data_IF_024516666455
#
_entry.id   IF_024516666455
#
_cell.length_a   1.000
_cell.length_b   1.000
_cell.length_c   1.000
_cell.angle_alpha   90.00
_cell.angle_beta   90.00
_cell.angle_gamma   90.00
#
_symmetry.space_group_name_H-M   'P 1'
#
loop_
_entity.id
_entity.type
_entity.pdbx_description
1 polymer ?
#
# COMPACT_ATOMS: atom_id res chain seq x y z
N UNK A 1 12.90 -12.27 11.71
CA UNK A 1 11.98 -12.59 10.18
C UNK A 1 11.85 -11.06 9.76
N UNK A 2 12.59 -10.42 9.21
CA UNK A 2 11.76 -9.33 8.71
C UNK A 2 10.54 -9.31 7.57
N UNK A 3 9.52 -9.01 8.13
CA UNK A 3 8.36 -9.33 7.46
C UNK A 3 8.60 -7.96 6.97
N UNK A 4 8.62 -8.11 5.70
CA UNK A 4 9.10 -7.30 4.80
C UNK A 4 8.40 -5.79 4.50
N UNK A 5 8.85 -4.81 3.74
CA UNK A 5 8.11 -3.62 3.68
C UNK A 5 7.61 -3.56 2.98
N UNK A 6 6.09 -4.71 2.84
CA UNK A 6 5.09 -5.25 2.02
C UNK A 6 3.62 -5.19 2.39
N UNK A 7 2.74 -5.62 1.97
CA UNK A 7 1.64 -5.42 2.45
C UNK A 7 0.67 -6.53 1.55
N UNK A 8 -0.21 -7.45 1.88
CA UNK A 8 -1.08 -7.97 1.37
C UNK A 8 -1.83 -7.41 0.41
N UNK A 9 -1.98 -7.83 -0.91
CA UNK A 9 -3.33 -7.30 -1.91
C UNK A 9 -4.82 -7.25 -1.68
N UNK A 10 -4.82 -8.24 -0.49
CA UNK A 10 -6.25 -8.67 -0.11
C UNK A 10 -6.51 -7.40 0.98
N UNK A 11 -5.51 -7.46 1.80
CA UNK A 11 -5.83 -6.18 2.94
C UNK A 11 -5.64 -4.81 1.89
N UNK A 12 -4.98 -4.32 1.17
CA UNK A 12 -5.20 -3.04 0.47
C UNK A 12 -7.03 -3.41 -0.35
N UNK A 13 -7.15 -4.59 -0.62
CA UNK A 13 -8.99 -4.46 -1.44
C UNK A 13 -9.83 -4.32 -0.01
N UNK A 14 -9.38 -4.68 1.26
CA UNK A 14 -10.07 -4.21 2.26
C UNK A 14 -10.02 -3.02 2.97
N UNK A 15 -9.76 -2.25 2.58
CA UNK A 15 -9.34 -0.57 2.57
C UNK A 15 -8.40 -0.40 3.86
N UNK A 16 -8.60 -1.35 4.64
CA UNK A 16 -7.54 -1.21 6.14
C UNK A 16 -6.46 -1.51 5.99
N UNK A 17 -5.14 -0.99 5.70
CA UNK A 17 -3.86 -1.33 5.71
C UNK A 17 -3.37 -0.96 6.89
N UNK A 18 -2.27 -1.75 7.54
CA UNK A 18 -1.28 -1.48 8.59
C UNK A 18 0.10 -0.46 7.83
N UNK A 19 0.68 0.14 8.31
CA UNK A 19 1.67 0.47 7.19
C UNK A 19 3.12 -0.11 8.29
N UNK A 20 3.83 -1.33 7.79
CA UNK A 20 4.69 -2.05 8.07
C UNK A 20 5.85 -1.48 8.83
N UNK A 21 6.18 0.07 8.45
CA UNK A 21 7.51 0.50 9.23
C UNK A 21 6.81 1.81 10.02
N UNK A 22 6.02 1.89 10.24
CA UNK A 22 4.98 2.99 11.76
C UNK A 22 3.84 2.07 12.29
N UNK A 23 3.47 0.96 12.15
CA UNK A 23 2.90 0.29 12.73
C UNK A 23 1.52 1.38 12.82
N UNK A 24 1.61 2.15 11.52
CA UNK A 24 -0.19 3.04 12.07
C UNK A 24 -0.82 2.53 10.90
N UNK A 25 -2.32 2.50 11.07
CA UNK A 25 -3.24 2.59 9.99
C UNK A 25 -2.80 3.80 9.07
N UNK A 26 -3.01 3.20 7.81
CA UNK A 26 -3.26 4.20 6.64
C UNK A 26 -4.86 4.27 6.25
N UNK A 27 -5.17 5.23 6.63
CA UNK A 27 -6.82 5.67 6.15
C UNK A 27 -6.89 5.76 4.37
N UNK A 28 -7.70 5.39 4.01
CA UNK A 28 -8.09 5.35 2.40
C UNK A 28 -6.97 5.07 1.72
N UNK A 29 -6.11 3.73 2.05
CA UNK A 29 -4.76 3.45 1.51
C UNK A 29 -4.61 3.13 -0.09
N UNK A 30 -5.74 3.33 -1.00
CA UNK A 30 -5.79 2.97 -2.18
C UNK A 30 -5.41 5.25 -3.21
N UNK A 31 -5.73 6.00 -1.74
CA UNK A 31 -5.33 7.20 -2.09
C UNK A 31 -3.95 7.76 -2.46
N UNK A 32 -3.44 6.75 -1.49
CA UNK A 32 -2.09 6.51 -1.54
C UNK A 32 -0.95 5.57 -1.89
N UNK A 33 -1.82 4.95 -3.30
CA UNK A 33 -1.29 3.56 -4.18
C UNK A 33 -0.33 4.30 -5.06
N UNK A 34 0.62 3.67 -5.68
CA UNK A 34 1.29 3.65 -6.29
C UNK A 34 0.90 2.90 -7.24
N UNK A 35 1.46 3.45 -8.59
CA UNK A 35 1.60 2.41 -9.83
C UNK A 35 2.76 2.81 -11.00
N UNK A 36 3.14 2.15 -11.16
CA UNK A 36 4.61 1.90 -12.09
C UNK A 36 4.48 1.64 -13.53
N UNK A 37 3.65 2.87 -14.32
CA UNK A 37 2.74 2.84 -15.64
C UNK A 37 1.89 3.38 -15.68
N UNK A 38 1.17 3.48 -17.74
CA UNK A 38 0.45 4.27 -17.74
C UNK A 38 -1.06 3.79 -17.63
N UNK A 39 -1.75 4.15 -15.76
CA UNK A 39 -2.67 3.35 -16.35
C UNK A 39 -3.95 4.35 -16.12
N UNK A 40 -5.39 3.98 -16.29
CA UNK A 40 -6.03 5.15 -16.66
C UNK A 40 -6.81 5.62 -15.05
N UNK A 41 -6.89 4.52 -14.16
CA UNK A 41 -7.53 4.24 -12.87
C UNK A 41 -6.46 3.36 -11.69
N UNK A 42 -6.20 3.85 -10.55
CA UNK A 42 -5.76 3.03 -9.78
C UNK A 42 -6.74 2.49 -8.82
N UNK A 43 -6.12 1.14 -8.78
CA UNK A 43 -7.16 0.39 -8.14
C UNK A 43 -6.63 -0.89 -7.26
N UNK A 44 -6.95 -1.55 -6.42
CA UNK A 44 -5.90 -2.43 -5.24
C UNK A 44 -5.53 -3.45 -6.18
N UNK A 45 -6.23 -4.15 -7.64
CA UNK A 45 -5.32 -4.91 -8.50
C UNK A 45 -4.12 -4.56 -8.92
N UNK A 46 -3.53 -3.55 -9.83
CA UNK A 46 -2.93 -2.95 -10.27
C UNK A 46 -2.29 -1.68 -9.63
N UNK A 47 -2.16 -2.08 -8.09
CA UNK A 47 -1.01 -1.01 -7.26
C UNK A 47 0.05 -2.08 -6.99
N UNK A 48 1.24 -0.99 -7.35
CA UNK A 48 2.80 -1.99 -7.07
C UNK A 48 3.15 -1.70 -5.60
N UNK A 49 2.55 -0.24 -4.77
CA UNK A 49 2.71 0.20 -3.40
C UNK A 49 1.84 1.51 -3.01
N UNK A 50 2.44 1.34 -1.78
CA UNK A 50 1.24 2.71 -1.38
C UNK A 50 2.39 3.45 -0.13
N UNK A 51 2.46 4.96 -0.61
CA UNK A 51 3.27 5.51 0.49
C UNK A 51 2.21 6.16 1.69
N UNK A 52 3.00 5.64 2.70
CA UNK A 52 2.43 6.05 4.42
C UNK A 52 2.31 7.37 4.30
N UNK A 53 1.21 8.32 4.54
CA UNK A 53 1.06 9.88 4.65
C UNK A 53 1.11 10.11 6.00
N UNK A 54 1.97 9.05 7.03
CA UNK A 54 2.30 9.37 8.20
C UNK A 54 3.36 9.49 8.49
N UNK A 55 4.24 8.45 7.94
CA UNK A 55 5.95 8.04 7.88
C UNK A 55 6.77 8.54 6.51
N UNK A 56 6.02 8.57 5.95
CA UNK A 56 6.37 8.77 4.45
C UNK A 56 7.14 7.63 3.66
N UNK A 57 6.97 6.42 4.04
CA UNK A 57 7.24 5.48 4.03
C UNK A 57 6.59 5.08 2.97
N UNK A 58 7.73 3.99 2.02
CA UNK A 58 7.23 3.08 0.46
C UNK A 58 7.09 1.79 0.97
N UNK A 59 6.13 1.11 0.91
CA UNK A 59 5.62 -0.34 1.09
C UNK A 59 5.12 -1.00 -0.27
N UNK A 60 5.63 -2.07 -0.44
CA UNK A 60 4.89 -2.81 -1.52
C UNK A 60 4.09 -3.20 -1.10
N UNK A 61 3.47 -3.52 -2.68
CA UNK A 61 2.00 -4.66 -2.68
C UNK A 61 2.37 -5.99 -3.11
N UNK A 62 2.24 -6.45 -2.09
CA UNK A 62 2.72 -8.59 -2.61
C UNK A 62 1.18 -9.16 -2.52
N UNK A 63 0.87 -10.26 -3.55
CA UNK A 63 0.12 -11.61 -3.57
C UNK A 63 0.97 -12.64 -2.81
#
# INVERSE_FOLDING_TARGET
MTDGNSIDRDRLRAGVVECPLCERQIPEPLTHAIVYGPVNRVTADNAEAVECPVCDGVTFVSD
#
